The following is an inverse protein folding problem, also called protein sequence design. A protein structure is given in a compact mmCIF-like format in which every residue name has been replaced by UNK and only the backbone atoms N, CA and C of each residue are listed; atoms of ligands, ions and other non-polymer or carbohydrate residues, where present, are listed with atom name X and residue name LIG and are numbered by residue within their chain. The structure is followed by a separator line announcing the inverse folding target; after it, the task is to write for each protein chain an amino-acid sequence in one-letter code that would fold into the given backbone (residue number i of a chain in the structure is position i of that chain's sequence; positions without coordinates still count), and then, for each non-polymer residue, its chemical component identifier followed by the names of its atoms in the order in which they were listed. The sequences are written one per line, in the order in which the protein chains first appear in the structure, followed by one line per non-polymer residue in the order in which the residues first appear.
data_IF_980606689911
#
_entry.id   IF_980606689911
#
_cell.length_a   1.000
_cell.length_b   1.000
_cell.length_c   1.000
_cell.angle_alpha   90.00
_cell.angle_beta   90.00
_cell.angle_gamma   90.00
#
_symmetry.space_group_name_H-M   'P 1'
#
loop_
_entity.id
_entity.type
_entity.pdbx_description
1 polymer ?
#
# COMPACT_ATOMS: atom_id res chain seq x y z
N UNK A 1 2.44 -3.23 -4.40
CA UNK A 1 1.92 -2.59 -5.55
C UNK A 1 0.58 -2.15 -5.13
N UNK A 2 -0.41 -2.67 -4.58
CA UNK A 2 -1.75 -2.72 -4.26
C UNK A 2 -1.92 -1.21 -3.29
N UNK A 3 -1.09 -1.15 -2.40
CA UNK A 3 -0.43 0.22 -1.74
C UNK A 3 -0.65 1.82 -2.60
N UNK A 4 0.15 1.09 -3.61
CA UNK A 4 0.64 2.45 -4.72
C UNK A 4 -0.33 2.78 -6.09
N UNK A 5 -0.89 1.34 -6.03
CA UNK A 5 -2.09 1.92 -7.38
C UNK A 5 -3.73 2.30 -6.89
N UNK A 6 -4.04 1.90 -5.20
CA UNK A 6 -4.77 1.85 -4.48
C UNK A 6 -4.99 2.80 -3.43
N UNK A 7 -4.10 3.61 -2.93
CA UNK A 7 -3.89 4.39 -1.24
C UNK A 7 -5.07 4.39 -0.73
N UNK A 8 -6.06 4.82 -1.72
CA UNK A 8 -7.27 4.88 -0.97
C UNK A 8 -8.47 4.10 -0.21
N UNK A 9 -8.09 2.61 -0.85
CA UNK A 9 -8.13 1.76 -0.34
C UNK A 9 -8.60 1.40 1.05
N UNK A 10 -9.77 0.74 1.65
CA UNK A 10 -9.52 0.72 3.39
C UNK A 10 -8.45 -0.93 3.58
N UNK A 11 -9.03 -1.28 2.73
CA UNK A 11 -7.61 -2.39 3.33
C UNK A 11 -7.06 -2.84 1.92
N UNK A 12 -5.70 -3.39 1.94
CA UNK A 12 -5.26 -4.09 0.57
C UNK A 12 -5.53 -5.25 0.47
N UNK A 13 -5.73 -6.33 1.64
CA UNK A 13 -5.85 -7.72 1.38
C UNK A 13 -7.15 -7.39 0.15
N UNK A 14 -6.60 -9.34 0.13
CA UNK A 14 -7.52 -9.79 -1.70
C UNK A 14 -9.01 -9.57 -1.85
N UNK A 15 -9.80 -10.33 -0.63
CA UNK A 15 -11.29 -9.65 -0.35
C UNK A 15 -11.28 -8.09 -0.30
N UNK A 16 -10.90 -7.60 0.66
CA UNK A 16 -11.28 -6.35 0.37
C UNK A 16 -11.40 -5.35 -0.61
N UNK A 17 -9.76 -5.30 -1.35
CA UNK A 17 -9.85 -4.93 -2.66
C UNK A 17 -10.77 -5.74 -3.79
N UNK A 18 -10.92 -7.23 -3.59
CA UNK A 18 -12.11 -7.18 -4.60
C UNK A 18 -13.64 -6.85 -4.34
N UNK A 19 -14.05 -5.96 -3.38
CA UNK A 19 -15.37 -5.95 -2.92
C UNK A 19 -15.92 -4.34 -3.12
N UNK A 20 -14.03 -3.64 -2.74
CA UNK A 20 -14.11 -2.33 -3.16
C UNK A 20 -13.65 -1.84 -4.37
N UNK A 21 -13.35 -2.67 -5.02
CA UNK A 21 -13.10 -2.69 -6.77
C UNK A 21 -14.46 -2.97 -7.09
N UNK A 22 -15.32 -3.77 -6.77
CA UNK A 22 -16.44 -4.31 -7.43
C UNK A 22 -15.94 -5.38 -8.78
N UNK A 23 -15.23 -6.40 -8.04
CA UNK A 23 -15.12 -7.35 -8.95
C UNK A 23 -16.20 -8.10 -9.44
N UNK A 24 -16.25 -7.99 -10.80
CA UNK A 24 -17.65 -9.27 -10.84
C UNK A 24 -17.09 -11.04 -11.13
N UNK A 25 -16.51 -11.56 -10.44
CA UNK A 25 -15.98 -12.70 -9.55
C UNK A 25 -17.01 -13.80 -9.36
N UNK A 26 -17.01 -14.84 -10.02
CA UNK A 26 -18.15 -16.00 -9.65
C UNK A 26 -17.70 -16.33 -8.48
N UNK A 27 -18.93 -15.98 -7.60
CA UNK A 27 -18.42 -16.41 -6.15
C UNK A 27 -18.47 -17.96 -6.05
N UNK A 28 -18.66 -19.28 -6.30
CA UNK A 28 -18.36 -20.44 -6.43
C UNK A 28 -17.08 -20.55 -6.38
N UNK A 29 -16.08 -19.89 -7.34
CA UNK A 29 -14.74 -20.00 -7.32
C UNK A 29 -13.80 -18.86 -6.47
N UNK A 30 -14.38 -18.15 -6.32
CA UNK A 30 -13.45 -17.00 -5.04
C UNK A 30 -14.22 -17.21 -3.75
N UNK A 31 -14.76 -18.09 -3.20
CA UNK A 31 -15.26 -18.83 -1.80
C UNK A 31 -14.80 -20.35 -1.61
N UNK A 32 -14.44 -20.40 -0.17
CA UNK A 32 -14.49 -19.39 0.63
C UNK A 32 -13.11 -18.82 0.69
N UNK A 33 -12.64 -17.88 1.30
CA UNK A 33 -11.72 -17.22 1.74
C UNK A 33 -10.93 -18.21 2.26
N UNK A 34 -9.31 -17.73 2.17
CA UNK A 34 -8.53 -18.36 2.74
C UNK A 34 -8.51 -20.11 2.42
N UNK A 35 -8.21 -20.48 1.10
CA UNK A 35 -8.20 -21.47 0.66
C UNK A 35 -7.85 -20.71 -0.66
N UNK A 36 -6.78 -21.80 -1.09
CA UNK A 36 -5.76 -21.48 -2.27
C UNK A 36 -6.41 -21.43 -3.33
N UNK A 37 -7.50 -22.01 -3.76
CA UNK A 37 -7.59 -22.21 -5.07
C UNK A 37 -8.81 -20.75 -5.35
N UNK A 38 -9.46 -20.32 -4.37
CA UNK A 38 -10.44 -18.98 -4.59
C UNK A 38 -9.35 -17.80 -3.77
N UNK A 39 -8.30 -17.89 -3.15
CA UNK A 39 -7.39 -16.91 -3.41
C UNK A 39 -6.65 -16.42 -4.63
N UNK A 40 -6.43 -17.68 -4.81
CA UNK A 40 -5.77 -17.55 -6.59
C UNK A 40 -6.25 -16.77 -8.04
N UNK A 41 -7.86 -17.49 -7.99
CA UNK A 41 -8.91 -16.88 -8.57
C UNK A 41 -8.83 -15.19 -8.19
N UNK A 42 -8.55 -14.96 -7.14
CA UNK A 42 -9.26 -13.44 -6.56
C UNK A 42 -7.65 -12.94 -6.72
N UNK A 43 -6.40 -13.25 -6.59
CA UNK A 43 -5.18 -12.70 -7.09
C UNK A 43 -5.06 -12.37 -8.59
N UNK A 44 -5.13 -13.52 -9.15
CA UNK A 44 -5.47 -13.55 -10.91
C UNK A 44 -6.01 -12.39 -11.38
N UNK A 45 -7.25 -12.13 -10.89
CA UNK A 45 -7.98 -10.88 -10.90
C UNK A 45 -8.13 -9.74 -10.69
N UNK A 46 -7.38 -9.19 -9.59
CA UNK A 46 -6.46 -8.07 -8.90
C UNK A 46 -5.72 -7.69 -10.06
N UNK A 47 -4.79 -8.99 -10.23
CA UNK A 47 -3.54 -8.61 -11.33
C UNK A 47 -3.75 -8.21 -12.40
N UNK A 48 -4.44 -8.95 -13.08
CA UNK A 48 -5.05 -7.89 -14.41
C UNK A 48 -5.81 -6.36 -14.23
N UNK A 49 -6.51 -6.14 -13.07
CA UNK A 49 -6.58 -5.01 -12.72
C UNK A 49 -5.58 -4.22 -12.56
N UNK A 50 -4.57 -4.60 -12.05
CA UNK A 50 -2.98 -4.36 -11.83
C UNK A 50 -2.35 -3.78 -13.28
N UNK A 51 -2.26 -4.59 -14.12
CA UNK A 51 -1.60 -5.01 -15.50
C UNK A 51 -2.58 -3.59 -16.25
N UNK A 52 -3.59 -3.21 -15.90
CA UNK A 52 -4.27 -1.87 -16.59
C UNK A 52 -4.08 -1.04 -16.31
N UNK A 53 -3.08 -0.47 -14.85
CA UNK A 53 -2.62 0.68 -14.48
C UNK A 53 -1.39 0.79 -14.25
N UNK A 54 -0.39 -0.21 -14.55
CA UNK A 54 0.78 -0.21 -14.56
C UNK A 54 1.46 -1.26 -15.80
N UNK A 55 2.79 -0.59 -15.63
CA UNK A 55 3.40 -1.85 -16.85
C UNK A 55 4.34 -3.40 -15.71
N UNK A 56 4.49 -4.12 -16.34
CA UNK A 56 5.03 -5.64 -15.68
C UNK A 56 6.59 -4.77 -14.97
N UNK A 57 7.39 -4.25 -15.82
CA UNK A 57 8.50 -3.41 -15.76
C UNK A 57 8.14 -2.54 -14.08
N UNK A 58 7.39 -1.67 -13.86
CA UNK A 58 6.84 -1.23 -13.07
C UNK A 58 6.84 -1.91 -11.74
N UNK A 59 5.60 -2.68 -11.81
CA UNK A 59 5.34 -3.74 -10.83
C UNK A 59 6.36 -4.52 -9.83
N UNK A 60 6.90 -5.08 -11.13
CA UNK A 60 8.64 -6.17 -10.64
C UNK A 60 9.38 -5.00 -9.77
N UNK A 61 9.60 -3.65 -10.29
CA UNK A 61 10.29 -2.61 -9.57
C UNK A 61 9.89 -2.40 -8.23
N UNK A 62 8.64 -2.29 -8.22
CA UNK A 62 7.95 -2.16 -6.86
C UNK A 62 7.97 -2.88 -5.63
N UNK A 63 8.25 -4.49 -6.70
CA UNK A 63 7.82 -5.80 -5.37
C UNK A 63 9.37 -5.26 -4.72
N UNK A 64 10.20 -4.99 -5.45
CA UNK A 64 11.74 -4.94 -4.61
C UNK A 64 11.82 -3.84 -3.79
N UNK A 65 10.85 -3.06 -3.41
CA UNK A 65 11.04 -1.69 -3.03
C UNK A 65 10.22 -1.96 -1.85
N UNK A 66 10.12 -1.29 -0.13
CA UNK A 66 9.77 -0.89 1.00
C UNK A 66 8.26 -0.80 0.19
N UNK A 67 7.16 -1.46 1.10
CA UNK A 67 5.57 -0.75 1.11
C UNK A 67 5.58 0.83 1.15
N UNK A 68 4.65 1.11 0.31
CA UNK A 68 4.36 2.78 0.44
C UNK A 68 3.28 2.58 1.46
N UNK A 69 3.20 2.66 2.63
CA UNK A 69 1.73 2.98 3.63
C UNK A 69 1.63 4.30 3.51
N UNK A 70 0.08 3.69 3.00
CA UNK A 70 -0.59 5.19 3.00
C UNK A 70 -1.31 6.50 4.06
N UNK A 71 -0.90 5.38 5.24
CA UNK A 71 -0.86 6.00 6.32
C UNK A 71 -0.15 5.44 7.63
N UNK A 72 -0.08 6.38 8.71
CA UNK A 72 0.93 6.09 9.75
C UNK A 72 0.24 4.92 10.48
N UNK A 73 0.96 4.17 10.52
CA UNK A 73 1.09 2.59 11.03
C UNK A 73 0.55 2.76 12.68
N UNK A 74 1.48 3.51 13.40
CA UNK A 74 1.62 3.69 15.00
C UNK A 74 1.83 5.25 15.59
N UNK A 75 2.12 5.02 16.53
CA UNK A 75 1.95 6.05 17.31
C UNK A 75 1.18 7.28 17.67
N UNK A 76 1.31 8.44 18.13
CA UNK A 76 0.42 9.07 18.30
C UNK A 76 -0.58 9.92 17.21
N UNK A 77 -0.17 9.60 16.11
CA UNK A 77 -0.32 10.10 14.75
C UNK A 77 -0.91 8.85 13.84
N UNK A 78 -1.06 7.64 14.61
CA UNK A 78 -2.30 6.47 13.93
C UNK A 78 -3.27 6.76 13.06
N UNK A 79 -2.94 6.22 11.80
CA UNK A 79 -4.10 6.34 10.96
C UNK A 79 -4.39 7.92 10.10
N UNK A 80 -3.21 8.73 10.32
CA UNK A 80 -3.23 10.18 9.55
C UNK A 80 -2.46 9.81 8.86
N UNK A 81 -2.95 10.37 7.05
CA UNK A 81 -2.02 9.93 6.30
C UNK A 81 -0.35 10.86 6.42
N UNK A 82 0.31 10.88 5.46
CA UNK A 82 2.02 11.38 5.96
C UNK A 82 2.38 12.91 5.33
N UNK A 83 0.85 13.22 4.67
CA UNK A 83 0.92 14.49 4.51
C UNK A 83 0.14 15.58 5.44
N UNK A 84 -0.45 14.76 6.40
CA UNK A 84 -0.96 15.79 7.59
C UNK A 84 -0.73 15.20 9.13
N UNK A 85 0.62 14.89 8.74
CA UNK A 85 1.60 14.51 9.93
C UNK A 85 2.44 15.79 10.10
N UNK A 86 2.52 16.46 11.38
CA UNK A 86 3.28 17.60 11.64
C UNK A 86 4.84 17.49 11.16
N UNK A 87 5.38 18.67 11.20
CA UNK A 87 6.77 18.62 10.91
C UNK A 87 7.66 18.36 12.11
N UNK A 88 7.66 18.51 13.21
CA UNK A 88 7.94 17.81 14.64
C UNK A 88 8.01 16.54 14.11
N UNK A 89 7.00 16.19 14.42
CA UNK A 89 6.67 14.95 14.85
C UNK A 89 7.45 14.42 13.30
N UNK A 90 7.49 14.49 12.28
CA UNK A 90 8.00 14.18 11.02
C UNK A 90 10.02 14.27 11.23
N UNK A 91 10.79 15.07 11.82
CA UNK A 91 11.78 15.41 12.54
C UNK A 91 12.07 14.07 13.51
N UNK A 92 10.67 14.20 14.56
CA UNK A 92 10.95 13.34 15.69
C UNK A 92 11.62 11.27 14.78
N UNK A 93 10.55 11.20 13.83
CA UNK A 93 10.70 10.12 13.02
C UNK A 93 11.99 9.72 12.43
N UNK A 94 12.62 11.21 12.15
CA UNK A 94 13.98 10.95 11.12
C UNK A 94 15.14 10.54 12.63
N UNK A 95 14.91 10.65 13.66
CA UNK A 95 15.69 10.77 14.66
C UNK A 95 16.26 9.04 15.22
N UNK A 96 14.96 8.31 15.04
CA UNK A 96 14.55 7.02 15.43
C UNK A 96 15.51 6.17 14.43
N UNK A 97 16.11 5.36 14.41
CA UNK A 97 17.20 4.60 13.53
C UNK A 97 16.62 2.78 13.08
N UNK A 98 16.14 3.01 14.88
CA UNK A 98 15.21 1.46 14.60
C UNK A 98 14.26 0.98 14.40
N UNK A 99 13.98 1.45 12.90
CA UNK A 99 12.25 1.75 13.31
C UNK A 99 12.34 0.77 11.28
N UNK A 100 10.83 0.09 11.49
CA UNK A 100 10.64 -0.73 10.14
C UNK A 100 10.99 0.04 8.90
N UNK A 101 11.58 -0.50 8.00
CA UNK A 101 11.91 -0.04 6.35
C UNK A 101 11.16 0.56 5.87
N UNK A 102 9.57 0.46 5.65
CA UNK A 102 8.39 0.75 5.34
C UNK A 102 8.47 2.24 6.07
N UNK A 103 8.45 2.00 7.05
CA UNK A 103 8.41 3.15 7.96
C UNK A 103 9.46 4.35 7.57
N UNK A 104 10.91 4.27 7.46
CA UNK A 104 12.06 4.68 6.82
C UNK A 104 11.99 5.07 5.58
N UNK A 105 11.35 4.53 4.79
CA UNK A 105 11.51 4.65 3.39
C UNK A 105 10.18 6.03 3.13
N UNK A 106 8.62 5.86 3.33
CA UNK A 106 7.93 6.91 3.53
C UNK A 106 8.09 7.80 3.72
N UNK A 107 9.02 8.08 5.25
CA UNK A 107 9.55 9.06 5.77
C UNK A 107 10.50 10.40 4.72
N UNK A 108 11.22 9.51 4.59
CA UNK A 108 12.62 9.98 3.67
C UNK A 108 11.43 10.95 2.35
N UNK A 109 10.77 9.69 1.77
CA UNK A 109 9.63 10.39 0.51
C UNK A 109 8.84 11.47 0.90
N UNK A 110 8.29 11.80 1.95
CA UNK A 110 7.74 12.80 2.72
C UNK A 110 8.47 13.76 2.59
N UNK A 111 9.61 14.28 3.53
CA UNK A 111 10.48 14.95 3.89
C UNK A 111 11.10 15.30 2.54
N UNK A 112 11.61 14.67 1.30
CA UNK A 112 11.91 14.68 0.08
C UNK A 112 10.59 15.83 -0.79
N UNK A 113 9.35 15.27 -0.30
CA UNK A 113 8.49 16.03 -1.03
C UNK A 113 7.90 17.56 -0.67
N UNK A 114 8.15 17.59 0.61
CA UNK A 114 8.14 18.81 1.47
C UNK A 114 8.91 19.76 1.31
N UNK A 115 10.32 19.37 0.94
CA UNK A 115 11.79 20.24 0.82
C UNK A 115 12.59 19.55 -0.38
N UNK A 116 11.53 20.15 -1.71
CA UNK A 116 12.16 19.86 -3.14
C UNK A 116 13.37 21.04 -3.13
N UNK A 117 14.33 20.28 -3.46
CA UNK A 117 15.63 21.08 -3.84
C UNK A 117 15.93 22.10 -2.39
N UNK A 118 17.38 21.77 -1.83
CA UNK A 118 18.40 22.61 -1.04
C UNK A 118 19.60 22.53 -1.84
#
# INVERSE_FOLDING_TARGET
MALRLWPDAPKHSNQVLRYWLGLPLYAGLAMPPHRAGPDAYVTAHLLLQMLALASVEQMTAWTSQPKLLPLMPFGKHRGLSWSELPLDYLQWLVRQTEMDADVIYCRRREIERRQPGR
#
